data_IF_672133178955
#
_entry.id   IF_672133178955
#
_cell.length_a   1.000
_cell.length_b   1.000
_cell.length_c   1.000
_cell.angle_alpha   90.00
_cell.angle_beta   90.00
_cell.angle_gamma   90.00
#
_symmetry.space_group_name_H-M   'P 1'
#
loop_
_entity.id
_entity.type
_entity.pdbx_description
1 polymer ?
#
# COMPACT_ATOMS: atom_id res chain seq x y z
N UNK A 1 -6.28 3.78 -16.78
CA UNK A 1 -5.36 3.42 -16.28
C UNK A 1 -5.16 1.70 -15.58
N UNK A 2 -3.75 1.66 -15.71
CA UNK A 2 -3.53 0.41 -14.09
C UNK A 2 -2.97 1.23 -13.17
N UNK A 3 -3.39 1.28 -11.62
CA UNK A 3 -2.19 1.40 -10.57
C UNK A 3 -2.35 0.59 -9.81
N UNK A 4 -1.40 0.28 -9.11
CA UNK A 4 -0.85 -0.16 -7.71
C UNK A 4 -0.26 -0.32 -6.68
N UNK A 5 -0.01 -1.43 -6.03
CA UNK A 5 1.10 -1.04 -4.51
C UNK A 5 1.56 -2.13 -4.46
N UNK A 6 2.73 -2.17 -4.03
CA UNK A 6 3.30 -3.83 -3.15
C UNK A 6 2.45 -3.74 -1.41
N UNK A 7 2.05 -4.43 -0.98
CA UNK A 7 1.58 -4.62 -0.14
C UNK A 7 2.10 -4.03 1.30
N UNK A 8 3.52 -3.75 1.92
CA UNK A 8 4.55 -3.18 2.41
C UNK A 8 5.09 -1.89 2.13
N UNK A 9 4.38 -1.23 1.22
CA UNK A 9 5.43 -0.08 0.60
C UNK A 9 6.52 0.62 1.78
N UNK A 10 5.66 0.77 2.57
CA UNK A 10 6.54 2.13 3.63
C UNK A 10 7.76 0.84 4.58
N UNK A 11 7.75 -0.57 3.98
CA UNK A 11 9.17 -1.23 5.04
C UNK A 11 10.04 -0.90 5.00
N UNK A 12 11.18 -0.65 3.63
CA UNK A 12 12.40 -0.70 2.63
C UNK A 12 12.59 1.02 3.84
N UNK A 13 11.95 1.92 3.16
CA UNK A 13 11.89 3.27 4.18
C UNK A 13 12.43 3.19 5.42
N UNK A 14 11.32 2.43 5.92
CA UNK A 14 11.34 2.67 7.84
C UNK A 14 11.93 1.78 8.04
N UNK A 15 13.34 1.18 7.62
CA UNK A 15 14.70 0.97 7.97
C UNK A 15 15.52 1.51 8.50
N UNK A 16 15.70 2.95 8.42
CA UNK A 16 16.24 4.27 9.00
C UNK A 16 15.63 4.86 9.93
N UNK A 17 14.32 3.95 10.67
CA UNK A 17 13.60 4.77 12.04
C UNK A 17 13.99 3.85 12.84
N UNK A 18 14.38 2.23 13.05
CA UNK A 18 14.77 1.35 13.65
C UNK A 18 14.94 1.92 15.28
N UNK A 19 15.92 2.91 15.20
CA UNK A 19 15.83 3.20 16.22
C UNK A 19 14.78 4.39 17.15
N UNK A 20 13.42 4.23 16.55
CA UNK A 20 12.58 5.19 17.22
C UNK A 20 11.50 4.04 18.16
N UNK A 21 11.66 4.38 19.40
CA UNK A 21 11.27 3.14 20.55
C UNK A 21 9.61 4.09 21.35
N UNK A 22 9.84 4.72 20.87
CA UNK A 22 8.55 5.27 21.93
C UNK A 22 7.08 6.21 20.91
N UNK A 23 5.98 6.41 21.50
CA UNK A 23 5.34 7.83 20.19
C UNK A 23 5.71 8.97 20.33
N UNK A 24 6.41 8.95 21.56
CA UNK A 24 6.77 10.85 21.27
C UNK A 24 7.69 11.07 20.07
N UNK A 25 8.78 10.02 20.33
CA UNK A 25 9.78 10.02 19.09
C UNK A 25 9.07 9.98 17.60
N UNK A 26 7.92 9.00 17.71
CA UNK A 26 6.81 8.58 16.52
C UNK A 26 6.23 10.43 16.01
N UNK A 27 5.77 10.95 16.82
CA UNK A 27 5.08 12.49 16.97
C UNK A 27 6.16 13.31 16.48
N UNK A 28 7.57 12.96 16.61
CA UNK A 28 8.27 14.04 16.37
C UNK A 28 8.61 13.58 14.93
N UNK A 29 9.24 12.45 14.82
CA UNK A 29 9.68 11.73 13.59
C UNK A 29 8.64 12.49 12.30
N UNK A 30 7.01 12.13 13.08
CA UNK A 30 6.18 12.91 11.94
C UNK A 30 6.07 13.80 11.30
N UNK A 31 6.53 15.00 12.54
CA UNK A 31 6.66 16.25 12.56
C UNK A 31 7.90 16.93 11.63
N UNK A 32 8.79 16.11 11.50
CA UNK A 32 9.87 16.54 10.99
C UNK A 32 10.14 16.23 9.77
N UNK A 33 9.57 14.83 9.13
CA UNK A 33 9.93 14.34 8.21
C UNK A 33 8.89 13.90 6.92
N UNK A 34 7.56 14.58 7.46
CA UNK A 34 6.55 13.82 6.94
C UNK A 34 5.11 14.75 7.00
N UNK A 35 5.23 15.59 8.09
CA UNK A 35 3.80 16.22 8.08
C UNK A 35 4.45 17.53 8.84
N UNK A 36 5.47 18.49 8.81
CA UNK A 36 5.55 19.43 9.14
C UNK A 36 4.79 20.80 9.60
N UNK A 37 3.46 20.75 8.55
CA UNK A 37 2.85 21.80 9.13
C UNK A 37 1.38 21.42 9.86
N UNK A 38 1.51 20.21 9.93
CA UNK A 38 0.24 19.04 11.05
C UNK A 38 0.34 19.69 11.84
N UNK A 39 -1.18 20.29 12.53
CA UNK A 39 -1.00 19.99 14.42
C UNK A 39 -0.72 19.23 15.16
N UNK A 40 -0.52 19.72 16.48
CA UNK A 40 -0.35 18.68 17.32
C UNK A 40 -1.52 17.20 17.60
N UNK A 41 -3.24 18.11 17.06
CA UNK A 41 -4.08 17.47 17.03
C UNK A 41 -4.05 16.66 15.63
N UNK A 42 -4.10 17.10 14.68
CA UNK A 42 -3.90 16.49 13.49
C UNK A 42 -2.71 15.00 13.57
N UNK A 43 -1.83 15.17 14.13
CA UNK A 43 -0.80 14.04 14.84
C UNK A 43 -1.17 12.89 15.67
N UNK A 44 -1.75 13.99 16.30
CA UNK A 44 -2.81 12.52 17.89
C UNK A 44 -3.73 11.84 16.58
N UNK A 45 -4.52 12.28 16.30
CA UNK A 45 -5.45 11.52 14.91
C UNK A 45 -4.82 10.43 14.47
N UNK A 46 -3.74 10.89 13.76
CA UNK A 46 -2.70 10.02 12.97
C UNK A 46 -2.18 9.21 13.76
N UNK A 47 -1.87 9.01 14.76
CA UNK A 47 -1.37 8.14 15.63
C UNK A 47 -2.35 7.15 16.08
N UNK A 48 -3.06 7.34 16.52
CA UNK A 48 -4.75 7.27 16.57
C UNK A 48 -5.32 5.98 15.78
N UNK A 49 -5.51 6.55 14.05
CA UNK A 49 -5.81 5.50 13.17
C UNK A 49 -4.52 4.71 13.04
N UNK A 50 -3.44 4.37 13.77
CA UNK A 50 -2.23 4.04 13.54
C UNK A 50 -1.65 3.48 14.48
N UNK A 51 -2.15 2.34 15.41
CA UNK A 51 -1.94 2.00 16.64
C UNK A 51 -0.51 1.90 16.81
N UNK A 52 -0.10 1.38 18.63
CA UNK A 52 1.37 1.21 17.98
C UNK A 52 1.52 -0.61 18.57
N UNK A 53 0.16 -1.31 17.62
CA UNK A 53 0.41 -2.94 18.85
C UNK A 53 0.99 -3.07 16.71
N UNK A 54 2.54 -4.13 17.26
CA UNK A 54 3.07 -4.61 16.40
C UNK A 54 2.36 -5.74 15.29
N UNK A 55 1.04 -6.10 15.42
CA UNK A 55 0.46 -7.21 14.47
C UNK A 55 -0.40 -5.79 13.66
N UNK A 56 -0.41 -5.17 13.96
CA UNK A 56 -1.25 -3.90 12.71
C UNK A 56 -0.78 -3.27 11.57
N UNK A 57 0.90 -3.47 12.14
CA UNK A 57 1.74 -2.53 11.16
C UNK A 57 2.42 -3.35 10.30
N UNK A 58 2.88 -2.52 9.69
CA UNK A 58 3.65 -2.92 8.04
C UNK A 58 5.20 -3.80 7.94
N UNK A 59 5.13 -4.70 8.09
CA UNK A 59 4.90 -5.83 7.11
C UNK A 59 3.38 -6.06 7.78
N UNK A 60 2.42 -6.14 6.93
CA UNK A 60 1.15 -6.61 6.96
C UNK A 60 0.93 -8.23 7.57
N UNK A 61 -0.38 -8.26 8.24
CA UNK A 61 -0.44 -9.78 8.18
C UNK A 61 0.48 -10.93 8.66
N UNK A 62 1.47 -10.69 9.74
CA UNK A 62 2.73 -10.48 10.37
C UNK A 62 2.34 -10.73 11.34
N UNK A 63 1.89 -10.36 12.17
CA UNK A 63 1.65 -10.63 13.75
C UNK A 63 2.83 -9.78 14.59
N UNK A 64 3.44 -10.70 15.47
CA UNK A 64 4.50 -9.98 15.98
C UNK A 64 6.11 -10.20 15.33
N UNK A 65 6.11 -10.59 14.13
CA UNK A 65 6.81 -10.96 13.24
C UNK A 65 7.62 -9.57 12.50
N UNK A 66 8.99 -9.68 12.46
CA UNK A 66 9.55 -8.43 11.38
C UNK A 66 9.64 -7.36 12.23
N UNK A 67 9.78 -7.45 13.55
CA UNK A 67 9.86 -6.09 14.44
C UNK A 67 11.35 -5.50 14.48
N UNK A 68 11.63 -5.04 13.73
CA UNK A 68 13.10 -4.28 13.65
C UNK A 68 13.58 -3.34 14.67
N UNK A 69 12.45 -2.40 15.24
CA UNK A 69 12.48 -1.92 16.25
C UNK A 69 10.80 -1.40 17.16
N UNK A 70 10.67 -1.12 18.09
CA UNK A 70 9.31 -1.01 18.64
C UNK A 70 8.49 -0.80 18.19
N UNK A 71 9.07 0.68 17.38
CA UNK A 71 7.72 1.27 16.11
C UNK A 71 8.18 1.27 14.74
N UNK A 72 8.86 0.39 14.44
CA UNK A 72 9.58 0.05 13.11
C UNK A 72 8.30 -0.25 12.35
N UNK A 73 7.24 -1.40 12.44
CA UNK A 73 6.27 -1.26 11.49
C UNK A 73 5.05 -0.52 11.84
N UNK A 74 4.75 0.77 12.49
CA UNK A 74 3.95 1.46 13.09
C UNK A 74 4.30 2.57 11.98
N UNK A 75 5.43 3.12 12.25
CA UNK A 75 6.29 4.05 11.29
C UNK A 75 5.90 3.31 9.92
N UNK A 76 5.96 2.24 9.09
CA UNK A 76 6.06 1.39 8.16
C UNK A 76 4.60 1.52 7.45
N UNK A 77 3.77 1.29 8.29
CA UNK A 77 2.47 1.49 8.27
C UNK A 77 1.77 2.95 7.38
N UNK A 78 2.25 3.88 8.49
CA UNK A 78 1.94 5.18 8.24
C UNK A 78 2.17 5.89 6.65
N UNK A 79 3.84 5.48 6.80
CA UNK A 79 4.67 6.07 5.67
C UNK A 79 4.45 5.36 4.72
N UNK A 80 3.79 3.69 4.26
CA UNK A 80 3.34 3.12 3.34
C UNK A 80 2.25 3.54 2.33
N UNK A 81 1.46 4.11 3.63
CA UNK A 81 -0.49 4.50 3.57
C UNK A 81 0.00 5.86 2.60
N UNK A 82 0.60 6.91 3.64
CA UNK A 82 0.51 8.17 3.33
C UNK A 82 1.44 8.68 1.71
N UNK A 83 2.22 7.78 1.53
CA UNK A 83 2.99 7.73 -0.08
C UNK A 83 2.63 7.23 -0.88
N UNK A 84 2.03 6.60 -0.49
CA UNK A 84 1.75 4.93 -1.59
C UNK A 84 0.29 4.49 -1.85
N UNK A 85 -0.51 3.77 -0.55
CA UNK A 85 -1.81 3.43 -0.64
C UNK A 85 -3.14 4.62 -0.43
N UNK A 86 -3.37 5.67 -0.65
CA UNK A 86 -3.98 6.72 0.13
C UNK A 86 -3.70 7.26 -0.92
N UNK A 87 -2.96 7.96 -1.87
CA UNK A 87 -2.98 8.55 -3.04
C UNK A 87 -3.32 7.24 -4.29
N UNK A 88 -2.94 6.31 -4.05
CA UNK A 88 -3.75 5.20 -5.07
C UNK A 88 -4.89 5.56 -5.15
N UNK A 89 -5.28 5.04 -3.88
CA UNK A 89 -7.12 4.97 -3.87
C UNK A 89 -7.73 6.35 -3.90
N UNK A 90 -6.94 7.55 -3.69
CA UNK A 90 -7.50 9.27 -4.35
C UNK A 90 -7.69 9.04 -5.66
N UNK A 91 -6.76 8.94 -6.49
CA UNK A 91 -6.57 8.44 -8.04
C UNK A 91 -7.62 7.66 -8.45
N UNK A 92 -7.96 6.40 -7.70
CA UNK A 92 -9.33 5.63 -8.50
C UNK A 92 -10.53 5.94 -8.52
N UNK A 93 -10.63 6.60 -7.07
CA UNK A 93 -11.65 7.31 -6.57
C UNK A 93 -12.16 8.68 -7.19
N UNK A 94 -11.23 9.24 -7.72
CA UNK A 94 -11.90 10.06 -8.71
C UNK A 94 -11.86 10.19 -10.25
N UNK A 95 -10.91 9.26 -10.85
CA UNK A 95 -10.75 8.71 -12.37
C UNK A 95 -11.79 7.51 -12.82
N UNK A 96 -12.11 6.42 -11.59
CA UNK A 96 -13.14 5.60 -12.19
C UNK A 96 -14.15 5.90 -12.45
N UNK A 97 -15.00 4.97 -13.77
CA UNK A 97 -16.12 5.90 -14.42
C UNK A 97 -15.81 7.20 -15.27
N UNK A 98 -14.34 7.78 -15.16
CA UNK A 98 -14.42 8.71 -16.03
C UNK A 98 -13.30 8.25 -17.20
N UNK A 99 -12.61 7.15 -16.73
CA UNK A 99 -11.75 6.10 -17.70
C UNK A 99 -11.68 5.01 -17.00
N UNK A 100 -11.63 3.93 -17.83
CA UNK A 100 -11.39 2.43 -17.82
C UNK A 100 -10.17 2.65 -16.60
N UNK A 101 -10.39 1.56 -15.21
CA UNK A 101 -9.41 1.70 -14.44
C UNK A 101 -9.46 0.48 -13.50
N UNK A 102 -7.86 0.07 -13.49
CA UNK A 102 -7.67 -1.26 -13.01
C UNK A 102 -6.72 -1.51 -11.50
N UNK A 103 -6.81 -1.68 -10.44
CA UNK A 103 -5.89 -1.65 -9.47
C UNK A 103 -5.57 -2.71 -8.97
N UNK A 104 -4.34 -3.07 -8.83
CA UNK A 104 -3.25 -4.32 -8.07
C UNK A 104 -3.12 -4.22 -6.87
N UNK A 105 -3.00 -5.15 -6.11
CA UNK A 105 -1.79 -5.25 -4.64
C UNK A 105 -0.98 -6.23 -5.06
N UNK A 106 0.48 -6.14 -5.26
CA UNK A 106 1.48 -7.36 -5.09
C UNK A 106 1.99 -7.64 -3.62
N UNK A 107 1.43 -8.83 -3.57
CA UNK A 107 1.92 -9.36 -2.05
C UNK A 107 3.27 -10.73 -2.90
N UNK A 108 3.79 -10.37 -3.45
CA UNK A 108 4.51 -11.08 -4.03
C UNK A 108 5.75 -10.86 -2.78
N UNK A 109 6.89 -11.78 -3.07
CA UNK A 109 7.79 -11.70 -1.94
C UNK A 109 7.51 -11.10 -0.48
N UNK A 110 6.17 -11.80 -0.10
CA UNK A 110 5.53 -11.66 1.42
C UNK A 110 6.69 -11.89 2.40
N UNK A 111 7.80 -12.78 2.36
CA UNK A 111 8.26 -13.65 3.61
C UNK A 111 9.66 -13.26 3.63
N UNK A 112 10.08 -11.86 2.70
CA UNK A 112 10.96 -11.38 2.71
C UNK A 112 11.16 -10.79 4.56
N UNK A 113 12.35 -11.04 5.26
CA UNK A 113 12.53 -10.33 6.32
C UNK A 113 12.50 -9.14 6.51
N UNK A 114 11.70 -8.93 7.52
CA UNK A 114 11.50 -7.51 8.21
C UNK A 114 10.47 -6.78 7.08
N UNK A 115 11.00 -6.65 5.54
CA UNK A 115 10.31 -5.92 4.74
C UNK A 115 8.91 -6.29 4.20
N UNK A 116 8.93 -7.50 4.07
CA UNK A 116 7.44 -8.39 3.17
C UNK A 116 7.84 -7.61 1.70
N UNK A 117 6.13 -7.80 1.29
CA UNK A 117 6.20 -7.32 0.18
C UNK A 117 6.51 -5.71 -0.13
N UNK A 118 7.77 -5.39 0.15
CA UNK A 118 8.45 -3.82 0.11
C UNK A 118 8.48 -3.40 -1.38
N UNK A 119 8.49 -2.09 -1.18
CA UNK A 119 8.54 -1.00 -2.53
C UNK A 119 9.76 -1.96 -3.38
N UNK A 120 9.25 -1.89 -4.69
CA UNK A 120 9.90 -2.14 -5.77
C UNK A 120 9.85 -3.59 -5.77
N UNK A 121 9.38 -4.19 -5.20
CA UNK A 121 9.43 -6.17 -5.54
C UNK A 121 8.55 -6.37 -6.05
N UNK A 122 7.57 -5.63 -6.98
CA UNK A 122 6.94 -5.59 -8.11
C UNK A 122 7.99 -5.82 -9.48
N UNK A 123 8.52 -5.29 -9.01
CA UNK A 123 9.54 -5.67 -10.28
C UNK A 123 10.00 -6.77 -11.31
N UNK A 124 9.88 -7.26 -9.96
CA UNK A 124 10.56 -8.64 -10.70
C UNK A 124 8.83 -9.18 -11.25
N UNK A 125 8.03 -9.19 -11.05
CA UNK A 125 6.63 -9.70 -11.65
C UNK A 125 6.39 -8.98 -12.79
N UNK A 126 6.66 -7.27 -13.30
CA UNK A 126 6.06 -6.68 -14.09
C UNK A 126 7.25 -6.67 -15.34
N UNK A 127 8.51 -6.88 -15.05
CA UNK A 127 9.97 -7.22 -15.85
C UNK A 127 9.99 -8.36 -16.30
N UNK A 128 9.76 -8.80 -15.13
CA UNK A 128 10.97 -10.36 -15.51
C UNK A 128 9.51 -11.52 -15.94
N UNK A 129 9.27 -12.73 -15.70
CA UNK A 129 8.70 -13.45 -16.10
C UNK A 129 7.16 -13.92 -15.66
N UNK A 130 6.86 -12.56 -14.35
CA UNK A 130 5.46 -13.05 -13.33
C UNK A 130 3.97 -12.43 -14.78
N UNK A 131 2.95 -12.93 -13.57
CA UNK A 131 1.44 -12.25 -14.70
C UNK A 131 1.45 -11.02 -14.73
N UNK A 132 2.12 -10.18 -14.04
CA UNK A 132 2.07 -8.63 -14.35
C UNK A 132 2.50 -7.96 -15.31
N UNK A 133 3.47 -8.72 -15.56
CA UNK A 133 4.34 -8.51 -17.18
C UNK A 133 3.31 -8.49 -18.35
N UNK A 134 2.03 -9.76 -18.08
CA UNK A 134 1.05 -9.93 -19.45
C UNK A 134 -0.22 -9.15 -19.01
N UNK A 135 -0.37 -8.43 -17.91
CA UNK A 135 -1.38 -7.75 -18.41
C UNK A 135 -0.99 -5.73 -18.97
N UNK A 136 -0.10 -6.19 -18.51
CA UNK A 136 0.91 -4.82 -18.70
C UNK A 136 0.95 -4.53 -20.35
N UNK A 137 1.61 -5.52 -20.70
CA UNK A 137 1.45 -5.93 -22.69
C UNK A 137 0.17 -5.79 -23.08
N UNK A 138 -0.70 -6.98 -22.88
CA UNK A 138 -2.23 -6.24 -23.01
C UNK A 138 -2.79 -5.14 -22.78
N UNK A 139 -2.77 -4.51 -21.88
CA UNK A 139 -3.34 -3.37 -22.21
C UNK A 139 -2.31 -2.26 -22.74
N UNK A 140 -1.36 -2.58 -23.28
CA UNK A 140 -0.62 -1.52 -24.22
C UNK A 140 -0.79 -1.47 -24.90
N UNK A 141 -0.84 -2.76 -25.88
CA UNK A 141 -1.69 -3.08 -26.66
C UNK A 141 -3.12 -3.39 -27.33
N UNK A 142 -4.33 -2.85 -26.30
CA UNK A 142 -5.66 -3.00 -26.33
C UNK A 142 -5.94 -2.09 -25.42
N UNK A 143 -5.55 -1.30 -24.52
CA UNK A 143 -6.51 -1.23 -23.52
C UNK A 143 -7.43 -1.24 -22.61
N UNK A 144 -7.08 -2.49 -22.15
CA UNK A 144 -7.80 -3.72 -21.49
C UNK A 144 -6.58 -4.63 -21.25
N UNK A 145 -6.14 -4.87 -19.97
CA UNK A 145 -5.49 -6.04 -19.39
C UNK A 145 -5.93 -7.08 -19.64
N UNK A 146 -7.22 -7.45 -19.90
CA UNK A 146 -8.22 -8.96 -19.95
C UNK A 146 -7.53 -9.35 -21.39
N UNK A 147 -7.67 -10.92 -21.50
CA UNK A 147 -7.58 -11.44 -22.23
C UNK A 147 -7.36 -12.98 -22.19
N UNK A 148 -7.24 -13.45 -23.18
CA UNK A 148 -7.01 -15.23 -23.09
C UNK A 148 -7.38 -16.08 -21.82
N UNK A 149 -6.38 -16.66 -21.35
CA UNK A 149 -6.74 -17.75 -20.20
C UNK A 149 -6.57 -16.97 -18.98
N UNK A 150 -6.02 -15.83 -18.90
CA UNK A 150 -5.61 -15.01 -17.39
C UNK A 150 -6.96 -14.53 -16.77
N UNK A 151 -6.64 -14.63 -15.21
CA UNK A 151 -7.23 -14.34 -14.15
C UNK A 151 -8.39 -13.02 -14.95
N UNK A 152 -9.24 -13.01 -14.36
CA UNK A 152 -10.05 -11.70 -14.92
C UNK A 152 -9.90 -11.13 -14.11
N UNK A 153 -9.54 -9.62 -14.28
CA UNK A 153 -9.15 -8.42 -14.03
C UNK A 153 -10.16 -7.66 -13.69
N UNK A 154 -11.00 -7.63 -13.15
CA UNK A 154 -12.44 -6.33 -12.70
C UNK A 154 -11.51 -4.79 -12.90
N UNK A 155 -12.14 -4.20 -13.49
CA UNK A 155 -12.79 -2.68 -13.67
C UNK A 155 -12.74 -1.80 -12.14
N UNK A 156 -12.01 -1.47 -11.32
CA UNK A 156 -12.29 -0.63 -10.72
C UNK A 156 -13.46 0.16 -10.75
N UNK A 157 -14.53 0.10 -9.50
CA UNK A 157 -15.88 0.43 -9.83
C UNK A 157 -15.88 1.16 -8.40
N UNK A 158 -16.67 2.33 -8.37
CA UNK A 158 -17.15 2.89 -6.86
C UNK A 158 -18.06 2.16 -5.81
N UNK A 159 -18.36 1.52 -6.81
CA UNK A 159 -20.12 0.96 -5.52
C UNK A 159 -19.36 -0.33 -4.84
N UNK A 160 -18.37 -1.32 -5.49
CA UNK A 160 -17.95 -2.34 -5.14
C UNK A 160 -16.29 -2.25 -5.71
N UNK A 161 -15.61 -1.91 -4.88
CA UNK A 161 -14.24 -1.13 -5.31
C UNK A 161 -13.18 -2.64 -5.32
N UNK A 162 -12.80 -3.24 -6.21
CA UNK A 162 -11.95 -4.44 -6.20
C UNK A 162 -10.33 -3.89 -6.48
N UNK A 163 -9.60 -5.03 -6.29
CA UNK A 163 -8.54 -5.06 -7.11
C UNK A 163 -7.99 -6.43 -7.45
N UNK A 164 -7.25 -6.71 -7.89
CA UNK A 164 -6.00 -7.62 -8.82
C UNK A 164 -4.71 -8.32 -7.48
N UNK A 165 -4.91 -9.16 -6.06
CA UNK A 165 -3.45 -9.26 -5.79
C UNK A 165 -2.82 -10.26 -6.70
N UNK A 166 -1.61 -10.21 -6.30
CA UNK A 166 -0.58 -11.14 -7.09
C UNK A 166 0.40 -11.51 -6.13
N UNK A 167 0.25 -12.70 -5.31
CA UNK A 167 0.88 -13.59 -4.15
C UNK A 167 1.52 -14.86 -4.49
N UNK A 168 2.06 -15.58 -3.55
CA UNK A 168 3.14 -16.26 -3.61
C UNK A 168 2.25 -17.47 -3.15
N UNK A 169 1.50 -18.24 -4.14
CA UNK A 169 0.57 -19.16 -4.05
C UNK A 169 0.81 -19.90 -5.06
N UNK A 170 0.92 -21.69 -4.73
CA UNK A 170 0.61 -22.28 -6.05
C UNK A 170 -0.17 -22.75 -6.73
N UNK A 171 -1.58 -22.57 -5.95
CA UNK A 171 -2.88 -22.84 -6.03
C UNK A 171 -3.42 -21.41 -6.71
N UNK A 172 -3.65 -20.35 -5.94
CA UNK A 172 -4.08 -19.06 -6.45
C UNK A 172 -3.06 -18.18 -6.48
N UNK A 173 -2.15 -18.03 -7.57
CA UNK A 173 -1.25 -17.10 -7.63
C UNK A 173 -1.71 -15.63 -7.66
N UNK A 174 -2.90 -15.81 -8.57
CA UNK A 174 -3.68 -14.32 -9.19
C UNK A 174 -5.25 -14.66 -8.50
N UNK A 175 -5.67 -13.18 -7.25
CA UNK A 175 -7.34 -13.05 -7.26
C UNK A 175 -7.62 -12.25 -7.23
N UNK A 176 -9.13 -12.13 -7.10
CA UNK A 176 -9.45 -10.48 -6.92
C UNK A 176 -10.08 -10.13 -5.49
N UNK A 177 -9.82 -9.47 -4.83
CA UNK A 177 -10.24 -9.11 -3.71
C UNK A 177 -10.93 -7.54 -3.35
N UNK A 178 -12.08 -7.35 -2.34
CA UNK A 178 -11.75 -6.02 -2.54
C UNK A 178 -11.24 -5.04 -2.03
N UNK A 179 -10.95 -3.51 -1.96
CA UNK A 179 -10.10 -3.03 -2.06
C UNK A 179 -10.57 -1.59 -0.60
N UNK A 180 -10.83 -2.43 0.23
CA UNK A 180 -11.11 -2.18 1.80
C UNK A 180 -10.57 -1.86 2.68
N UNK A 181 -8.91 -2.49 2.61
CA UNK A 181 -8.49 -2.73 3.53
C UNK A 181 -7.98 -1.43 4.57
N UNK A 182 -7.86 -0.87 5.64
CA UNK A 182 -7.39 0.40 6.48
C UNK A 182 -7.81 1.30 5.90
N UNK A 183 -9.53 1.39 5.26
CA UNK A 183 -10.25 2.71 4.85
C UNK A 183 -10.07 3.55 5.48
N UNK A 184 -10.85 3.36 6.94
CA UNK A 184 -10.54 5.15 7.50
C UNK A 184 -9.11 5.83 7.81
N UNK A 185 -8.33 5.03 7.90
CA UNK A 185 -6.95 5.14 7.88
C UNK A 185 -6.27 6.33 7.14
N UNK A 186 -6.87 5.28 5.74
CA UNK A 186 -6.15 5.65 4.30
C UNK A 186 -7.05 7.16 4.13
N UNK A 187 -8.01 7.06 3.97
CA UNK A 187 -8.82 8.14 4.17
C UNK A 187 -8.39 9.60 5.03
N UNK A 188 -8.28 9.37 5.94
CA UNK A 188 -7.84 10.31 6.80
C UNK A 188 -6.41 10.66 6.66
N UNK A 189 -5.83 10.07 6.36
CA UNK A 189 -4.45 10.69 5.61
C UNK A 189 -3.97 11.16 4.46
N UNK A 190 -5.08 10.63 3.96
CA UNK A 190 -5.16 11.39 2.22
C UNK A 190 -5.66 12.49 2.52
N UNK A 191 -6.76 12.88 3.39
CA UNK A 191 -7.25 14.02 3.68
C UNK A 191 -6.49 15.43 4.39
N UNK A 192 -5.64 14.79 5.42
CA UNK A 192 -4.26 15.27 5.72
C UNK A 192 -3.30 15.88 4.91
N UNK A 193 -2.61 14.93 3.91
CA UNK A 193 -2.10 15.60 2.99
C UNK A 193 -2.96 16.65 1.80
N UNK A 194 -3.68 16.40 1.78
CA UNK A 194 -4.25 17.89 1.38
C UNK A 194 -4.22 18.89 1.51
N UNK A 195 -4.36 18.67 2.86
CA UNK A 195 -4.65 19.67 3.98
C UNK A 195 -2.78 20.55 3.79
N UNK A 196 -2.30 19.54 4.74
CA UNK A 196 -0.38 19.89 4.30
C UNK A 196 0.24 18.87 3.61
N UNK A 197 0.16 19.61 1.89
CA UNK A 197 1.43 18.64 1.30
C UNK A 197 2.33 18.14 2.03
N UNK A 198 3.42 16.97 1.59
CA UNK A 198 4.83 16.61 1.55
C UNK A 198 6.09 17.66 1.14
#
# INVERSE_FOLDING_TARGET
MITGNCDDEGSLFSISSANITDEDEVRTFLKEFMLPNATDYELDLTLRHYPGLPSAGCPFDTGFRNILGPQYKRIAAIQGDVVFHSPRRFFLQHLAGRQNSWSFLSKRMKDLAFMGSAHATDILNAFGDGELRDYIIRFVNTLDPNGGRAHAWPKYDLQNPQAVVFQDSVIWPVISVQDDYRKDAMAFVANLSLLHPL
#
